data_IF_228441965568
#
_entry.id   IF_228441965568
#
_cell.length_a   1.000
_cell.length_b   1.000
_cell.length_c   1.000
_cell.angle_alpha   90.00
_cell.angle_beta   90.00
_cell.angle_gamma   90.00
#
_symmetry.space_group_name_H-M   'P 1'
#
loop_
_entity.id
_entity.type
_entity.pdbx_description
1 polymer ?
#
# COMPACT_ATOMS: atom_id res chain seq x y z
N UNK A 1 -22.35 -2.68 -7.51
CA UNK A 1 -21.02 -1.62 -7.32
C UNK A 1 -20.12 -1.12 -7.83
N UNK A 2 -19.81 -0.57 -8.66
CA UNK A 2 -18.85 -1.07 -9.65
C UNK A 2 -17.53 -0.59 -8.59
N UNK A 3 -16.48 -1.47 -7.97
CA UNK A 3 -15.20 -1.03 -7.44
C UNK A 3 -14.50 -0.05 -8.23
N UNK A 4 -14.51 1.02 -8.62
CA UNK A 4 -13.37 1.75 -9.09
C UNK A 4 -11.77 1.50 -8.50
N UNK A 5 -11.39 0.80 -9.58
CA UNK A 5 -9.68 0.17 -9.04
C UNK A 5 -9.04 1.71 -8.45
N UNK A 6 -8.80 1.89 -7.14
CA UNK A 6 -7.98 2.81 -6.16
C UNK A 6 -6.54 2.26 -6.45
N UNK A 7 -6.26 2.77 -7.15
CA UNK A 7 -4.72 3.25 -7.08
C UNK A 7 -3.94 3.40 -5.25
N UNK A 8 -3.40 2.40 -4.96
CA UNK A 8 -3.36 2.52 -3.28
C UNK A 8 -2.07 1.70 -3.14
N UNK A 9 -0.99 2.34 -2.02
CA UNK A 9 -0.15 1.99 -1.92
C UNK A 9 -0.10 0.95 -0.57
N UNK A 10 0.62 -0.21 0.25
CA UNK A 10 1.33 0.16 1.49
C UNK A 10 2.40 0.69 1.90
N UNK A 11 2.22 1.41 3.19
CA UNK A 11 3.48 1.65 3.60
C UNK A 11 3.33 1.92 5.27
N UNK A 12 4.79 2.64 6.22
CA UNK A 12 4.24 2.59 7.57
C UNK A 12 4.30 3.97 7.60
N UNK A 13 3.72 3.76 9.17
CA UNK A 13 3.54 5.56 9.87
C UNK A 13 4.81 5.93 10.52
N UNK A 14 6.12 5.81 10.09
CA UNK A 14 6.89 6.08 10.71
C UNK A 14 8.26 6.71 9.48
N UNK A 15 7.20 6.47 8.32
CA UNK A 15 8.02 6.51 6.55
C UNK A 15 6.97 8.01 5.96
N UNK A 16 8.19 8.91 6.57
CA UNK A 16 8.16 9.89 5.79
C UNK A 16 8.36 10.41 4.13
N UNK A 17 8.69 9.63 3.42
CA UNK A 17 8.50 10.01 2.14
C UNK A 17 7.29 9.40 1.08
N UNK A 18 6.85 9.79 0.62
CA UNK A 18 5.34 9.66 -0.27
C UNK A 18 5.40 8.10 -1.19
N UNK A 19 5.00 7.89 -1.06
CA UNK A 19 4.98 6.01 -1.87
C UNK A 19 5.25 6.05 -3.43
N UNK A 20 4.28 7.39 -3.81
CA UNK A 20 3.85 7.74 -5.07
C UNK A 20 4.92 8.46 -5.81
N UNK A 21 5.01 9.86 -4.85
CA UNK A 21 6.18 10.83 -5.29
C UNK A 21 7.26 10.91 -5.05
N UNK A 22 8.03 9.85 -4.45
CA UNK A 22 9.66 9.65 -3.49
C UNK A 22 9.66 8.35 -3.67
N UNK A 23 9.32 8.11 -4.28
CA UNK A 23 9.73 6.18 -4.07
C UNK A 23 10.77 5.63 -3.78
N UNK A 24 12.02 6.12 -4.30
CA UNK A 24 13.22 5.90 -3.91
C UNK A 24 13.88 6.00 -2.45
N UNK A 25 13.64 6.95 -1.85
CA UNK A 25 13.52 7.32 -0.65
C UNK A 25 12.76 6.55 0.47
N UNK A 26 11.54 6.87 0.18
CA UNK A 26 10.81 5.86 0.94
C UNK A 26 11.20 4.40 0.91
N UNK A 27 11.55 3.67 -0.41
CA UNK A 27 12.25 2.19 -0.47
C UNK A 27 13.59 2.04 0.61
N UNK A 28 14.47 3.31 0.31
CA UNK A 28 15.30 3.27 1.27
C UNK A 28 14.80 3.40 2.36
N UNK A 29 14.37 4.17 2.90
CA UNK A 29 14.04 3.84 4.32
C UNK A 29 13.29 2.41 4.58
N UNK A 30 12.29 2.23 4.15
CA UNK A 30 11.92 1.13 4.45
C UNK A 30 12.98 -0.07 4.53
N UNK A 31 13.90 -0.04 3.58
CA UNK A 31 14.86 -1.55 3.95
C UNK A 31 15.69 -0.89 4.91
N UNK A 32 16.10 0.03 5.15
CA UNK A 32 17.10 0.73 6.00
C UNK A 32 16.47 0.35 7.54
N UNK A 33 14.90 0.08 7.53
CA UNK A 33 14.12 -0.38 8.65
C UNK A 33 13.95 -2.15 8.99
N UNK A 34 14.11 -2.56 8.47
CA UNK A 34 14.08 -3.77 7.87
C UNK A 34 12.80 -4.42 7.69
N UNK A 35 11.81 -3.18 7.45
CA UNK A 35 10.27 -3.83 6.96
C UNK A 35 10.02 -4.53 5.66
N UNK A 36 11.39 -3.87 5.09
CA UNK A 36 10.93 -4.78 3.21
C UNK A 36 8.89 -5.35 3.09
N UNK A 37 8.35 -4.12 2.55
CA UNK A 37 7.19 -3.61 2.83
C UNK A 37 6.83 -4.31 1.04
N UNK A 38 7.50 -4.34 0.44
CA UNK A 38 7.21 -4.72 -1.10
C UNK A 38 7.48 -6.34 -1.21
N UNK A 39 8.51 -6.88 -0.71
CA UNK A 39 8.13 -8.34 -0.42
C UNK A 39 7.46 -9.14 1.11
N UNK A 40 6.82 -8.24 1.79
CA UNK A 40 5.74 -9.27 2.29
C UNK A 40 4.74 -8.84 1.23
N UNK A 41 4.44 -7.67 0.51
CA UNK A 41 3.48 -8.00 -0.49
C UNK A 41 3.48 -8.31 -1.67
N UNK A 42 4.13 -8.44 -2.05
CA UNK A 42 4.70 -9.51 -2.95
C UNK A 42 3.97 -11.22 -3.03
N UNK A 43 4.70 -11.55 -1.45
CA UNK A 43 4.03 -12.96 -0.85
C UNK A 43 2.64 -13.36 -1.29
N UNK A 44 1.63 -12.16 -0.61
CA UNK A 44 0.74 -12.57 -0.48
C UNK A 44 -0.33 -12.10 -1.62
N UNK A 45 -0.06 -11.25 -2.46
CA UNK A 45 -0.50 -10.82 -3.81
C UNK A 45 -0.62 -12.59 -4.56
N UNK A 46 -1.80 -13.03 -5.61
CA UNK A 46 -2.25 -13.46 -5.94
C UNK A 46 -2.19 -13.01 -7.63
N UNK A 47 -1.10 -12.38 -8.08
CA UNK A 47 -1.52 -11.95 -9.52
C UNK A 47 -1.02 -12.97 -10.03
N UNK A 48 -1.87 -13.34 -11.75
CA UNK A 48 -1.75 -14.28 -12.72
C UNK A 48 -1.64 -13.58 -13.95
N UNK A 49 -1.19 -13.89 -14.94
CA UNK A 49 -0.43 -13.71 -16.66
C UNK A 49 -2.21 -13.19 -17.50
N UNK A 50 -2.67 -13.61 -16.95
CA UNK A 50 -4.30 -13.60 -17.50
C UNK A 50 -5.49 -12.42 -16.72
N UNK A 51 -5.18 -12.41 -15.93
CA UNK A 51 -5.49 -11.25 -14.86
C UNK A 51 -5.50 -9.39 -15.92
N UNK A 52 -6.72 -8.96 -15.67
CA UNK A 52 -6.80 -7.74 -16.29
C UNK A 52 -6.00 -6.56 -15.17
N UNK A 53 -6.13 -5.44 -15.57
CA UNK A 53 -5.38 -4.39 -14.90
C UNK A 53 -5.98 -4.17 -13.63
N UNK A 54 -7.64 -4.11 -13.77
CA UNK A 54 -8.37 -4.05 -12.94
C UNK A 54 -8.61 -5.19 -11.72
N UNK A 55 -8.18 -6.32 -12.39
CA UNK A 55 -8.23 -6.92 -11.38
C UNK A 55 -7.17 -7.47 -10.52
N UNK A 56 -5.95 -7.35 -11.54
CA UNK A 56 -4.47 -6.83 -10.40
C UNK A 56 -4.90 -5.76 -9.19
N UNK A 57 -5.35 -4.85 -9.84
CA UNK A 57 -5.61 -3.68 -8.50
C UNK A 57 -7.02 -3.88 -7.50
N UNK A 58 -7.82 -4.89 -7.56
CA UNK A 58 -8.44 -5.22 -6.82
C UNK A 58 -7.47 -6.35 -5.86
N UNK A 59 -6.54 -7.28 -6.54
CA UNK A 59 -5.68 -8.20 -5.60
C UNK A 59 -4.97 -7.61 -5.22
N UNK A 60 -4.43 -6.32 -5.61
CA UNK A 60 -3.37 -5.46 -5.16
C UNK A 60 -4.07 -5.11 -3.33
N UNK A 61 -5.18 -4.17 -3.86
CA UNK A 61 -5.52 -3.42 -2.94
C UNK A 61 -6.03 -4.78 -1.20
N UNK A 62 -6.65 -5.98 -1.93
CA UNK A 62 -6.90 -6.90 -0.99
C UNK A 62 -5.94 -7.72 -0.04
N UNK A 63 -4.48 -7.80 -0.95
CA UNK A 63 -3.33 -7.90 -0.40
C UNK A 63 -2.69 -7.02 0.88
N UNK A 64 -2.74 -5.95 0.75
CA UNK A 64 -2.93 -4.38 1.48
C UNK A 64 -3.65 -4.51 2.80
N UNK A 65 -5.08 -4.97 2.26
CA UNK A 65 -6.22 -5.23 2.98
C UNK A 65 -5.93 -6.39 3.98
N UNK A 66 -5.60 -7.52 3.45
CA UNK A 66 -5.01 -8.49 4.68
C UNK A 66 -3.82 -8.23 5.37
N UNK A 67 -2.23 -7.47 4.98
CA UNK A 67 -1.67 -6.92 6.20
C UNK A 67 -2.09 -6.61 7.01
N UNK A 68 -2.92 -5.73 6.82
CA UNK A 68 -3.29 -4.50 8.00
C UNK A 68 -3.86 -5.06 8.49
N UNK A 69 -5.27 -6.05 8.29
CA UNK A 69 -6.19 -6.92 9.21
C UNK A 69 -4.93 -7.67 10.40
N UNK A 70 -4.05 -8.03 9.67
CA UNK A 70 -2.75 -9.04 10.81
C UNK A 70 -1.94 -8.09 11.53
N UNK A 71 -1.83 -6.77 11.25
CA UNK A 71 -1.06 -6.32 11.82
C UNK A 71 -1.05 -5.89 13.23
N UNK A 72 -0.64 -7.15 13.77
CA UNK A 72 -1.02 -6.58 15.50
C UNK A 72 -0.13 -5.08 16.38
N UNK A 73 1.12 -5.15 15.61
CA UNK A 73 2.11 -4.18 16.05
C UNK A 73 1.79 -2.58 15.00
N UNK A 74 0.78 -2.50 14.65
CA UNK A 74 0.54 -1.43 14.27
C UNK A 74 1.37 -0.63 13.55
N UNK A 75 2.16 -1.62 12.53
CA UNK A 75 3.33 -0.67 11.35
C UNK A 75 2.67 0.23 10.51
N UNK A 76 1.83 -0.68 9.80
CA UNK A 76 1.63 -0.34 8.41
C UNK A 76 -0.08 0.37 8.38
N UNK A 77 -0.05 1.31 7.17
CA UNK A 77 -1.39 2.10 7.03
C UNK A 77 -1.50 1.88 5.03
N UNK A 78 -2.73 2.03 5.14
CA UNK A 78 -2.70 2.12 3.51
C UNK A 78 -3.26 3.75 2.61
N UNK A 79 -2.32 3.86 2.05
CA UNK A 79 -2.93 5.17 1.63
C UNK A 79 -3.20 5.32 -0.04
N UNK A 80 -4.03 6.58 -0.94
CA UNK A 80 -4.51 6.17 -2.44
C UNK A 80 -3.70 7.41 -2.69
N UNK A 81 -3.28 7.48 -4.13
CA UNK A 81 -3.03 8.42 -4.87
C UNK A 81 -3.51 10.02 -4.62
N UNK A 82 -4.77 9.26 -4.49
CA UNK A 82 -6.37 11.08 -4.73
C UNK A 82 -7.03 11.19 -3.43
N UNK A 83 -6.05 10.51 -2.29
CA UNK A 83 -6.95 11.10 -1.05
C UNK A 83 -7.00 12.61 -1.00
N UNK A 84 -8.00 13.33 -1.11
CA UNK A 84 -8.06 14.67 -0.69
C UNK A 84 -8.04 14.89 0.76
N UNK A 85 -6.90 15.41 1.18
CA UNK A 85 -7.11 15.62 2.90
C UNK A 85 -8.26 16.64 3.55
N UNK A 86 -9.03 15.58 3.34
CA UNK A 86 -10.04 16.37 4.36
C UNK A 86 -9.57 16.90 5.76
N UNK A 87 -8.77 18.16 5.72
CA UNK A 87 -8.21 18.76 7.34
C UNK A 87 -9.66 19.29 7.56
N UNK A 88 -9.85 18.11 8.78
CA UNK A 88 -11.01 18.56 9.87
C UNK A 88 -10.46 19.85 10.44
N UNK A 89 -10.72 21.38 9.98
CA UNK A 89 -9.99 22.61 10.71
C UNK A 89 -11.14 22.44 12.07
N UNK A 90 -10.51 22.18 13.24
CA UNK A 90 -10.75 22.54 14.56
C UNK A 90 -10.39 24.16 14.75
#
# INVERSE_FOLDING_TARGET
MTKTSNDCRLTTFDNPYNPFTQFAEWLLFDNSKDYFTLNKLARIEQVDESMSENEINIEHERAIDEIIQNDFLNIYKKVYRNEEVNEQIA
#
